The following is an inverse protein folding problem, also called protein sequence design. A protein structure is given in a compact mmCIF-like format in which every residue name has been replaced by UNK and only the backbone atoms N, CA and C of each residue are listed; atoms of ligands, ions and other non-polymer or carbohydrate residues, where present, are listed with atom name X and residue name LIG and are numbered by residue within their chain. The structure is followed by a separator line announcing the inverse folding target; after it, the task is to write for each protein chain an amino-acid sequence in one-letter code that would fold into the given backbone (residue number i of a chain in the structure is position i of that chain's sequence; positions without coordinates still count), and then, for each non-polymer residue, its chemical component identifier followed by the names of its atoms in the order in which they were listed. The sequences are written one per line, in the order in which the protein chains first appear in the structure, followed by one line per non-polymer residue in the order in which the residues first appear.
data_IF_886356164436
#
_entry.id   IF_886356164436
#
_cell.length_a   1.000
_cell.length_b   1.000
_cell.length_c   1.000
_cell.angle_alpha   90.00
_cell.angle_beta   90.00
_cell.angle_gamma   90.00
#
_symmetry.space_group_name_H-M   'P 1'
#
loop_
_entity.id
_entity.type
_entity.pdbx_description
1 polymer ?
#
# COMPACT_ATOMS: atom_id res chain seq x y z
N UNK A 1 -22.77 0.68 0.08
CA UNK A 1 -22.38 0.21 1.49
C UNK A 1 -23.45 0.66 2.57
N UNK A 2 -24.11 1.60 2.86
CA UNK A 2 -25.03 1.98 3.86
C UNK A 2 -26.52 0.97 3.72
N UNK A 3 -26.53 0.45 2.64
CA UNK A 3 -27.73 -0.17 2.53
C UNK A 3 -27.61 -1.67 3.23
N UNK A 4 -26.05 -2.06 2.77
CA UNK A 4 -25.98 -3.01 3.10
C UNK A 4 -25.56 -3.32 5.00
N UNK A 5 -25.21 -1.98 5.61
CA UNK A 5 -25.13 -1.42 6.83
C UNK A 5 -26.25 -2.14 7.71
N UNK A 6 -27.61 -0.95 7.19
CA UNK A 6 -28.43 -1.43 7.59
C UNK A 6 -28.98 -3.10 7.57
N UNK A 7 -29.12 -3.36 6.54
CA UNK A 7 -29.80 -5.03 6.58
C UNK A 7 -28.92 -5.79 7.33
N UNK A 8 -27.32 -5.52 7.56
CA UNK A 8 -26.54 -6.71 8.77
C UNK A 8 -27.50 -6.14 10.34
N UNK A 9 -27.64 -4.35 10.48
CA UNK A 9 -27.93 -4.04 11.49
C UNK A 9 -29.46 -4.61 11.81
N UNK A 10 -30.44 -4.89 10.66
CA UNK A 10 -31.51 -5.97 10.63
C UNK A 10 -31.44 -7.15 11.08
N UNK A 11 -31.03 -7.85 10.50
CA UNK A 11 -30.59 -9.24 10.65
C UNK A 11 -30.12 -9.76 12.08
N UNK A 12 -29.10 -8.93 12.60
CA UNK A 12 -28.45 -9.08 14.20
C UNK A 12 -29.63 -8.87 14.97
N UNK A 13 -30.65 -7.64 14.66
CA UNK A 13 -31.46 -7.17 15.78
C UNK A 13 -32.58 -8.40 15.88
N UNK A 14 -33.00 -9.10 14.53
CA UNK A 14 -34.02 -10.21 14.03
C UNK A 14 -33.69 -11.49 14.82
N UNK A 15 -32.46 -11.40 14.49
CA UNK A 15 -31.73 -12.95 15.03
C UNK A 15 -31.56 -12.93 17.06
N UNK A 16 -31.42 -11.74 17.22
CA UNK A 16 -31.80 -11.45 18.87
C UNK A 16 -32.73 -11.75 19.67
N UNK A 17 -33.88 -11.23 18.25
CA UNK A 17 -35.45 -11.61 18.98
C UNK A 17 -36.05 -13.24 18.29
N UNK A 18 -35.04 -14.07 17.57
CA UNK A 18 -35.11 -15.51 17.12
C UNK A 18 -36.67 -15.38 16.21
N UNK A 19 -36.27 -13.92 15.22
CA UNK A 19 -37.00 -14.42 14.19
C UNK A 19 -36.30 -14.91 12.73
N UNK A 20 -37.09 -14.85 12.21
CA UNK A 20 -36.36 -15.45 10.74
C UNK A 20 -35.73 -14.47 9.60
N UNK A 21 -34.83 -14.85 9.52
CA UNK A 21 -33.92 -13.91 9.03
C UNK A 21 -33.53 -14.29 7.35
N UNK A 22 -34.18 -15.21 6.76
CA UNK A 22 -33.55 -15.68 5.49
C UNK A 22 -33.83 -15.11 3.90
N UNK A 23 -34.99 -14.44 4.06
CA UNK A 23 -35.20 -13.39 3.17
C UNK A 23 -34.25 -12.06 3.31
N UNK A 24 -33.87 -11.82 4.68
CA UNK A 24 -33.00 -10.89 4.46
C UNK A 24 -31.78 -10.90 4.09
N UNK A 25 -30.82 -12.66 4.28
CA UNK A 25 -29.66 -12.82 4.23
C UNK A 25 -29.60 -13.11 2.56
N UNK A 26 -30.77 -13.68 2.03
CA UNK A 26 -30.58 -14.04 0.39
C UNK A 26 -30.46 -12.32 0.05
N UNK A 27 -31.70 -11.57 0.64
CA UNK A 27 -31.50 -9.73 0.05
C UNK A 27 -30.36 -9.27 -0.31
N UNK A 28 -29.31 -9.42 1.37
CA UNK A 28 -28.26 -9.20 1.53
C UNK A 28 -26.68 -9.49 0.43
N UNK A 29 -26.92 -10.65 0.28
CA UNK A 29 -26.06 -11.54 -0.35
C UNK A 29 -26.34 -11.14 -1.71
N UNK A 30 -27.38 -11.19 -2.68
CA UNK A 30 -27.99 -10.56 -4.10
C UNK A 30 -27.47 -9.06 -4.13
N UNK A 31 -27.62 -8.41 -2.91
CA UNK A 31 -26.95 -6.71 -2.82
C UNK A 31 -25.53 -6.63 -3.42
N UNK A 32 -24.68 -7.44 -2.41
CA UNK A 32 -23.37 -7.84 -2.15
C UNK A 32 -22.87 -8.17 -3.67
N UNK A 33 -23.63 -9.18 -4.10
CA UNK A 33 -22.85 -10.00 -5.31
C UNK A 33 -23.23 -8.77 -6.61
N UNK A 34 -24.43 -7.76 -6.65
CA UNK A 34 -24.58 -6.83 -7.54
C UNK A 34 -23.74 -5.83 -7.39
N UNK A 35 -23.37 -5.05 -5.81
CA UNK A 35 -22.28 -4.06 -5.95
C UNK A 35 -20.91 -4.64 -6.44
N UNK A 36 -20.36 -6.10 -6.07
CA UNK A 36 -19.24 -6.58 -6.32
C UNK A 36 -19.33 -6.78 -7.99
N UNK A 37 -19.68 -6.93 -8.71
CA UNK A 37 -20.41 -6.83 -10.14
C UNK A 37 -20.23 -5.46 -10.82
N UNK A 38 -20.82 -4.20 -10.30
CA UNK A 38 -20.57 -3.22 -10.78
C UNK A 38 -19.29 -2.41 -10.40
N UNK A 39 -18.62 -2.95 -9.30
CA UNK A 39 -17.71 -2.36 -9.34
C UNK A 39 -16.42 -3.13 -9.90
N UNK A 40 -16.40 -4.32 -10.40
CA UNK A 40 -15.52 -5.35 -11.64
C UNK A 40 -16.14 -4.01 -12.97
N UNK A 41 -16.86 -3.93 -13.36
CA UNK A 41 -17.27 -3.43 -14.20
C UNK A 41 -16.26 -2.06 -14.30
N UNK A 42 -17.04 -1.10 -13.45
CA UNK A 42 -16.32 0.04 -13.37
C UNK A 42 -14.90 0.02 -13.11
N UNK A 43 -14.33 -0.85 -12.36
CA UNK A 43 -12.39 -1.08 -12.35
C UNK A 43 -12.10 -1.46 -13.50
N UNK A 44 -12.93 -2.25 -14.66
CA UNK A 44 -11.98 -2.87 -15.71
C UNK A 44 -12.18 -1.71 -16.55
N UNK A 45 -13.20 -0.50 -16.92
CA UNK A 45 -13.32 0.41 -17.60
C UNK A 45 -12.40 1.72 -17.38
N UNK A 46 -11.68 1.72 -15.84
CA UNK A 46 -10.41 2.53 -15.62
C UNK A 46 -9.65 2.02 -15.78
N UNK A 47 -8.97 0.31 -15.47
CA UNK A 47 -7.61 -0.12 -15.84
C UNK A 47 -7.33 -0.19 -17.15
N UNK A 48 -8.10 0.08 -18.06
CA UNK A 48 -7.81 0.06 -19.48
C UNK A 48 -7.05 1.46 -19.78
N UNK A 49 -7.45 2.18 -19.10
CA UNK A 49 -6.89 3.77 -19.21
C UNK A 49 -5.27 3.70 -18.54
N UNK A 50 -5.25 2.84 -17.79
CA UNK A 50 -3.96 3.07 -16.98
C UNK A 50 -2.62 3.13 -17.78
N UNK A 51 -1.60 3.88 -17.64
CA UNK A 51 -0.55 4.20 -17.74
C UNK A 51 0.25 2.16 -18.52
N UNK A 52 1.33 2.00 -18.62
CA UNK A 52 2.18 0.89 -18.78
C UNK A 52 3.20 1.04 -17.45
N UNK A 53 3.82 0.29 -17.12
CA UNK A 53 4.92 0.35 -16.22
C UNK A 53 5.97 1.22 -16.92
N UNK A 54 6.55 0.81 -18.28
CA UNK A 54 7.86 2.00 -18.88
C UNK A 54 7.39 3.24 -18.59
N UNK A 55 5.94 3.75 -18.81
CA UNK A 55 5.99 4.70 -18.63
C UNK A 55 6.31 5.64 -17.08
N UNK A 56 5.47 4.94 -16.44
CA UNK A 56 5.37 5.37 -15.16
C UNK A 56 7.16 5.16 -14.14
N UNK A 57 8.18 4.26 -14.55
CA UNK A 57 9.66 4.46 -14.54
C UNK A 57 10.38 5.51 -14.99
N UNK A 58 9.55 5.87 -16.08
CA UNK A 58 10.28 7.38 -16.80
C UNK A 58 9.82 8.23 -15.59
N UNK A 59 8.90 8.51 -15.46
CA UNK A 59 8.42 9.61 -14.56
C UNK A 59 9.05 9.45 -13.02
N UNK A 60 9.19 8.07 -12.62
CA UNK A 60 9.39 7.83 -11.44
C UNK A 60 11.33 8.19 -11.87
N UNK A 61 12.28 8.10 -13.23
CA UNK A 61 13.53 8.94 -12.88
C UNK A 61 13.36 10.29 -13.23
N UNK A 62 12.25 11.08 -13.95
CA UNK A 62 12.46 12.51 -13.79
C UNK A 62 11.82 13.29 -12.05
N UNK A 63 11.65 12.10 -10.99
CA UNK A 63 11.17 12.37 -9.91
C UNK A 63 12.75 12.85 -8.68
N UNK A 64 12.76 13.28 -7.85
CA UNK A 64 13.84 13.56 -6.97
C UNK A 64 12.97 14.18 -5.81
N UNK A 65 14.10 14.37 -4.31
CA UNK A 65 13.17 14.05 -2.98
C UNK A 65 12.30 12.96 -2.56
N UNK A 66 11.22 13.36 -1.92
CA UNK A 66 9.72 12.65 -1.16
C UNK A 66 9.06 12.32 -2.26
N UNK A 67 9.15 12.74 -2.99
CA UNK A 67 8.14 12.39 -4.53
C UNK A 67 8.65 10.89 -5.10
N UNK A 68 9.79 10.91 -5.75
CA UNK A 68 10.92 10.19 -5.74
C UNK A 68 10.77 8.80 -4.92
N UNK A 69 11.63 9.03 -3.62
CA UNK A 69 11.65 8.44 -2.57
C UNK A 69 9.63 7.43 -2.23
N UNK A 70 8.78 7.75 -1.59
CA UNK A 70 7.50 7.46 -1.97
C UNK A 70 7.22 6.40 -3.24
N UNK A 71 6.85 7.09 -4.29
CA UNK A 71 7.05 6.39 -5.55
C UNK A 71 7.69 5.23 -5.52
N UNK A 72 8.89 5.16 -5.42
CA UNK A 72 9.74 4.45 -5.37
C UNK A 72 9.68 3.00 -4.68
N UNK A 73 8.94 3.74 -3.54
CA UNK A 73 8.59 2.20 -2.33
C UNK A 73 7.19 1.33 -2.73
N UNK A 74 5.85 2.57 -3.30
CA UNK A 74 5.44 1.87 -3.69
C UNK A 74 5.48 1.18 -5.41
N UNK A 75 6.24 1.62 -6.51
CA UNK A 75 6.64 0.79 -7.25
C UNK A 75 7.37 -0.98 -7.31
N UNK A 76 8.58 -0.62 -6.68
CA UNK A 76 9.74 -1.68 -6.53
C UNK A 76 9.35 -2.23 -4.68
N UNK A 77 8.42 -2.19 -4.25
CA UNK A 77 8.22 -3.03 -3.02
C UNK A 77 6.49 -2.95 -2.70
N UNK A 78 5.80 -2.12 -3.07
CA UNK A 78 4.27 -2.41 -2.73
C UNK A 78 4.08 -1.97 -1.69
N UNK A 79 4.56 -1.08 -1.03
CA UNK A 79 4.25 -0.37 0.52
C UNK A 79 2.28 0.37 0.13
N UNK A 80 2.20 -0.25 1.32
CA UNK A 80 1.03 0.26 1.70
C UNK A 80 1.27 1.65 2.54
N UNK A 81 0.28 2.89 2.51
CA UNK A 81 0.34 3.87 3.12
C UNK A 81 0.17 4.05 4.30
N UNK A 82 0.21 3.10 4.88
CA UNK A 82 0.23 3.14 6.24
C UNK A 82 1.61 2.65 6.76
N UNK A 83 2.60 2.13 5.50
CA UNK A 83 3.29 1.29 6.00
C UNK A 83 4.71 2.74 5.64
N UNK A 84 4.34 3.19 5.19
CA UNK A 84 4.83 4.30 4.39
C UNK A 84 5.08 5.52 5.43
N UNK A 85 4.61 5.54 6.91
CA UNK A 85 4.87 6.34 7.79
C UNK A 85 6.25 6.07 8.70
N UNK A 86 7.31 6.42 8.47
CA UNK A 86 8.62 5.84 8.52
C UNK A 86 9.27 7.17 9.50
N UNK A 87 9.86 6.10 10.50
CA UNK A 87 10.66 7.41 11.05
C UNK A 87 12.47 6.93 10.63
N UNK A 88 12.86 8.05 9.73
CA UNK A 88 14.62 8.14 9.32
C UNK A 88 15.28 8.43 10.83
N UNK A 89 16.38 6.92 10.61
CA UNK A 89 17.24 7.56 12.01
C UNK A 89 18.42 6.60 11.38
N UNK A 90 19.77 6.90 11.65
CA UNK A 90 21.09 6.48 11.48
C UNK A 90 21.32 5.06 12.02
N UNK A 91 20.54 4.57 12.88
CA UNK A 91 21.74 3.68 13.25
C UNK A 91 20.42 2.31 13.66
N UNK A 92 20.43 0.99 13.65
CA UNK A 92 19.47 0.38 14.16
C UNK A 92 19.31 0.03 15.83
N UNK A 93 20.29 0.77 16.62
CA UNK A 93 19.93 0.71 17.97
C UNK A 93 19.47 2.05 18.51
N UNK A 94 19.20 2.51 17.55
CA UNK A 94 18.26 4.07 17.90
C UNK A 94 16.77 3.20 17.72
N UNK A 95 16.52 2.48 17.24
CA UNK A 95 15.30 1.86 17.37
C UNK A 95 14.55 1.39 18.63
N UNK A 96 13.40 1.83 19.56
CA UNK A 96 13.29 2.18 20.56
C UNK A 96 11.69 1.58 20.86
N UNK A 97 10.85 1.38 20.01
CA UNK A 97 9.63 1.71 19.70
C UNK A 97 9.35 0.57 18.52
N UNK A 98 8.56 -0.89 19.22
CA UNK A 98 8.06 -2.04 18.26
C UNK A 98 6.76 -1.50 17.64
N UNK A 99 6.52 -0.85 17.12
CA UNK A 99 5.12 -0.68 16.84
C UNK A 99 5.36 0.79 16.10
N UNK A 100 6.77 1.32 16.19
CA UNK A 100 7.40 2.37 15.13
C UNK A 100 8.04 1.56 14.06
N UNK A 101 7.21 1.85 12.71
CA UNK A 101 8.25 1.56 10.84
C UNK A 101 9.43 2.40 11.01
N UNK A 102 10.28 2.09 10.48
CA UNK A 102 11.88 2.46 10.65
C UNK A 102 12.43 2.78 9.37
N UNK A 103 13.05 3.69 8.75
CA UNK A 103 14.36 3.67 7.90
C UNK A 103 15.67 3.80 8.14
N UNK A 104 16.17 2.68 7.90
CA UNK A 104 17.27 3.14 8.48
C UNK A 104 18.56 3.38 7.69
N UNK A 105 19.40 4.07 7.88
CA UNK A 105 20.26 4.55 6.73
C UNK A 105 21.59 4.45 7.14
N UNK A 106 22.33 3.02 6.24
CA UNK A 106 23.27 2.83 6.53
C UNK A 106 24.72 3.69 5.79
N UNK A 107 25.20 4.59 6.53
CA UNK A 107 26.17 5.58 5.33
C UNK A 107 27.54 4.50 4.82
N UNK A 108 27.68 3.26 5.70
CA UNK A 108 29.28 2.77 5.64
C UNK A 108 29.15 1.90 4.22
N UNK A 109 28.02 1.30 4.21
CA UNK A 109 26.91 0.21 2.98
C UNK A 109 26.52 1.32 1.85
N UNK A 110 26.13 2.18 2.09
CA UNK A 110 25.28 3.26 1.38
C UNK A 110 24.22 2.69 0.75
N UNK A 111 23.12 2.05 1.62
CA UNK A 111 22.01 1.13 1.97
C UNK A 111 21.04 1.41 2.78
N UNK A 112 19.87 1.34 2.59
CA UNK A 112 18.82 1.73 3.45
C UNK A 112 17.84 0.31 3.96
N UNK A 113 17.79 0.01 5.17
CA UNK A 113 17.05 -0.99 5.71
C UNK A 113 15.59 -0.21 6.19
N UNK A 114 14.71 -1.06 5.60
CA UNK A 114 13.38 -0.39 6.22
C UNK A 114 13.05 -1.83 7.20
N UNK A 115 12.45 -1.17 8.19
CA UNK A 115 11.92 -1.94 9.14
C UNK A 115 10.45 -1.86 9.47
N UNK A 116 9.15 -2.66 9.01
CA UNK A 116 7.83 -2.29 9.06
C UNK A 116 7.42 -3.15 9.97
N UNK A 117 6.91 -2.31 11.23
CA UNK A 117 6.83 -2.98 12.40
C UNK A 117 5.10 -3.10 12.85
N UNK A 118 4.40 -1.84 12.29
CA UNK A 118 2.87 -1.66 12.52
C UNK A 118 2.54 -1.37 10.68
N UNK A 119 1.74 -2.60 10.30
CA UNK A 119 1.31 -2.79 9.33
C UNK A 119 -0.06 -4.13 9.04
N UNK A 120 -1.23 -4.20 8.33
CA UNK A 120 -2.16 -4.79 8.54
C UNK A 120 -2.17 -6.46 8.75
N UNK A 121 -1.29 -6.52 8.38
CA UNK A 121 -0.89 -8.43 8.71
C UNK A 121 0.31 -8.98 9.55
N UNK A 122 0.71 -7.78 10.42
CA UNK A 122 1.90 -7.78 11.30
C UNK A 122 1.48 -9.10 12.17
N UNK A 123 0.62 -9.09 13.26
CA UNK A 123 0.50 -10.32 13.53
C UNK A 123 0.32 -11.93 13.30
N UNK A 124 0.51 -11.55 11.60
CA UNK A 124 0.39 -13.11 10.91
C UNK A 124 2.18 -13.14 10.06
N UNK A 125 3.23 -12.21 9.86
CA UNK A 125 4.25 -12.03 9.28
C UNK A 125 4.98 -11.90 10.33
N UNK A 126 5.10 -11.66 11.17
CA UNK A 126 5.82 -10.27 12.11
C UNK A 126 6.70 -9.69 11.34
N UNK A 127 8.10 -8.65 11.71
CA UNK A 127 8.52 -7.59 11.18
C UNK A 127 8.85 -7.64 9.97
N UNK A 128 8.51 -6.75 8.94
CA UNK A 128 9.23 -7.03 7.76
C UNK A 128 10.25 -6.39 7.09
N UNK A 129 11.34 -6.79 7.29
CA UNK A 129 12.86 -6.61 7.11
C UNK A 129 13.16 -6.19 5.17
N UNK A 130 13.38 -4.93 4.77
CA UNK A 130 13.77 -4.61 3.13
C UNK A 130 14.98 -3.96 3.06
N UNK A 131 15.80 -4.42 2.11
CA UNK A 131 17.28 -4.19 1.88
C UNK A 131 16.95 -3.27 0.83
N UNK A 132 17.13 -1.77 0.52
CA UNK A 132 17.55 -1.29 -0.73
C UNK A 132 18.55 -0.62 -0.99
N UNK A 133 19.73 -1.14 -1.65
CA UNK A 133 21.20 -0.58 -2.17
C UNK A 133 21.23 0.40 -3.48
N UNK A 134 19.63 0.33 -3.97
CA UNK A 134 19.83 1.97 -5.02
C UNK A 134 20.25 2.76 -4.75
N UNK A 135 21.40 2.87 -5.38
CA UNK A 135 21.98 4.34 -5.51
C UNK A 135 21.18 5.91 -5.00
N UNK A 136 20.64 5.76 -6.15
CA UNK A 136 19.51 7.07 -6.44
C UNK A 136 18.34 6.89 -5.18
N UNK A 137 18.05 5.62 -4.88
CA UNK A 137 16.87 5.68 -3.40
C UNK A 137 18.05 6.55 -2.30
N UNK A 138 18.75 5.87 -2.46
CA UNK A 138 20.15 6.13 -0.85
C UNK A 138 20.24 7.78 -1.03
N UNK A 139 20.56 8.52 -2.50
CA UNK A 139 20.72 9.91 -2.38
C UNK A 139 20.06 10.50 -1.85
N UNK A 140 18.54 10.06 -2.13
CA UNK A 140 17.50 11.26 -2.45
C UNK A 140 17.07 10.97 -0.94
N UNK A 141 17.13 9.61 -0.54
CA UNK A 141 16.79 9.42 1.68
C UNK A 141 17.79 10.21 2.08
N UNK A 142 18.98 10.30 2.23
CA UNK A 142 20.06 10.98 2.59
C UNK A 142 20.01 12.63 2.50
N UNK A 143 19.15 13.14 1.23
CA UNK A 143 19.49 14.50 1.40
C UNK A 143 17.68 14.87 1.95
N UNK A 144 17.02 13.92 2.02
CA UNK A 144 15.31 14.33 3.02
C UNK A 144 15.80 14.81 4.37
N UNK A 145 17.13 13.37 4.55
CA UNK A 145 17.57 13.50 6.50
C UNK A 145 18.03 14.56 6.82
N UNK A 146 18.73 14.72 5.91
CA UNK A 146 19.66 16.43 5.90
C UNK A 146 19.01 17.56 5.63
N UNK A 147 18.04 17.95 5.17
CA UNK A 147 17.14 18.86 4.72
C UNK A 147 15.89 19.27 5.46
N UNK A 148 15.91 18.26 6.46
CA UNK A 148 14.38 18.19 7.08
C UNK A 148 14.91 18.65 8.61
N UNK A 149 14.15 19.26 9.58
CA UNK A 149 14.02 19.23 11.02
C UNK A 149 13.03 18.30 11.41
N UNK A 150 12.36 17.36 10.97
CA UNK A 150 11.90 16.43 11.49
C UNK A 150 12.66 14.81 10.57
N UNK A 151 12.33 13.96 11.29
CA UNK A 151 13.00 12.82 10.73
C UNK A 151 11.84 11.82 10.18
N UNK A 152 10.70 11.87 10.26
CA UNK A 152 9.37 11.26 9.73
C UNK A 152 9.49 11.42 8.22
N UNK A 153 9.60 10.30 6.99
CA UNK A 153 8.78 10.02 6.05
C UNK A 153 8.00 11.03 5.43
N UNK A 154 7.04 11.08 6.29
CA UNK A 154 5.71 11.70 6.31
C UNK A 154 5.67 12.18 7.67
N UNK A 155 5.07 13.65 7.41
CA UNK A 155 5.26 14.36 8.32
C UNK A 155 3.99 15.54 8.13
N UNK A 156 3.37 16.17 9.28
CA UNK A 156 2.77 17.57 9.64
C UNK A 156 3.74 18.61 8.88
N UNK A 157 3.27 19.75 9.41
CA UNK A 157 4.15 21.14 8.74
C UNK A 157 4.48 21.39 9.66
N UNK A 158 4.26 21.18 10.93
CA UNK A 158 5.14 21.58 12.68
C UNK A 158 6.43 19.97 12.30
N UNK A 159 6.51 19.34 11.53
CA UNK A 159 7.27 18.35 11.66
C UNK A 159 6.88 17.52 12.34
N UNK A 160 6.17 16.86 12.96
CA UNK A 160 5.18 15.76 13.53
C UNK A 160 4.98 14.21 12.97
N UNK A 161 4.71 13.78 13.66
CA UNK A 161 3.95 12.12 12.72
C UNK A 161 2.41 12.03 12.39
N UNK A 162 2.08 11.87 11.13
CA UNK A 162 0.94 12.04 10.72
C UNK A 162 0.14 11.01 11.41
N UNK A 163 -0.67 11.49 12.33
CA UNK A 163 -1.55 9.96 12.95
C UNK A 163 -2.67 9.30 12.30
N UNK A 164 -3.37 10.58 11.61
CA UNK A 164 -4.40 10.55 10.78
C UNK A 164 -4.17 9.68 9.61
N UNK A 165 -4.95 8.35 9.30
CA UNK A 165 -5.02 7.57 7.93
C UNK A 165 -5.46 8.06 6.95
N UNK A 166 -6.55 9.08 7.10
CA UNK A 166 -6.81 9.90 5.71
C UNK A 166 -6.09 11.09 5.50
N UNK A 167 -5.17 11.92 6.16
CA UNK A 167 -4.54 12.79 6.15
C UNK A 167 -3.40 12.49 5.38
N UNK A 168 -2.90 11.04 5.98
CA UNK A 168 -1.36 10.21 5.38
C UNK A 168 -2.28 9.90 3.83
N UNK A 169 -3.26 9.83 4.05
CA UNK A 169 -3.60 8.93 2.51
C UNK A 169 -3.74 10.42 1.77
N UNK A 170 -4.64 11.35 1.65
CA UNK A 170 -4.20 12.55 0.88
C UNK A 170 -2.85 13.37 0.68
N UNK A 171 -2.22 13.18 1.57
CA UNK A 171 -0.81 13.65 1.19
C UNK A 171 0.16 12.71 0.47
N UNK A 172 0.01 11.27 0.85
CA UNK A 172 0.61 10.32 -0.20
C UNK A 172 -0.27 10.85 -2.03
N UNK A 173 -1.25 10.75 -1.92
CA UNK A 173 -1.70 10.98 -3.20
C UNK A 173 -1.64 12.10 -4.02
N UNK A 174 -1.06 12.87 -3.33
CA UNK A 174 -0.53 14.01 -3.91
C UNK A 174 0.80 13.93 -4.61
N UNK A 175 1.12 13.35 -4.00
CA UNK A 175 2.96 13.15 -4.53
C UNK A 175 2.65 11.54 -5.12
N UNK A 176 1.98 10.48 -5.72
CA UNK A 176 1.79 9.83 -6.93
C UNK A 176 1.88 10.21 -7.94
N UNK A 177 2.65 9.57 -8.66
CA UNK A 177 2.52 9.67 -9.98
C UNK A 177 0.91 9.98 -10.57
N UNK A 178 0.88 11.24 -11.36
CA UNK A 178 -0.08 11.30 -11.95
C UNK A 178 -1.74 11.55 -10.88
N UNK A 179 -0.87 11.36 -9.79
CA UNK A 179 -2.37 11.17 -8.57
C UNK A 179 -3.25 9.93 -8.77
N UNK A 180 -2.61 8.53 -9.56
CA UNK A 180 -3.22 7.30 -9.26
C UNK A 180 -3.09 6.67 -7.86
N UNK A 181 -2.52 7.14 -7.10
CA UNK A 181 -2.87 6.50 -6.01
C UNK A 181 -1.82 4.82 -5.70
N UNK A 182 -2.05 4.69 -4.94
CA UNK A 182 -0.76 3.53 -4.17
C UNK A 182 -1.49 2.32 -4.98
N UNK A 183 -2.64 2.09 -4.75
CA UNK A 183 -3.31 0.62 -5.25
C UNK A 183 -3.20 0.17 -6.87
N UNK A 184 -3.52 1.34 -7.55
CA UNK A 184 -3.17 1.92 -9.02
C UNK A 184 -1.70 1.62 -9.30
N UNK A 185 -0.55 1.81 -9.26
CA UNK A 185 0.46 2.08 -9.19
C UNK A 185 0.48 0.57 -9.01
N UNK A 186 0.42 -0.37 -8.20
CA UNK A 186 0.87 -1.65 -7.59
C UNK A 186 0.00 -2.58 -8.77
N UNK A 187 -1.05 -2.19 -9.56
CA UNK A 187 -1.76 -3.18 -10.31
C UNK A 187 -1.08 -2.68 -11.62
N UNK A 188 -0.59 -1.76 -11.96
CA UNK A 188 0.54 -1.22 -12.92
C UNK A 188 1.86 -2.46 -13.31
N UNK A 189 2.25 -2.43 -11.94
CA UNK A 189 3.35 -3.45 -11.49
C UNK A 189 3.06 -4.75 -11.64
N UNK A 190 2.08 -4.84 -11.32
CA UNK A 190 1.92 -6.62 -11.16
C UNK A 190 1.14 -6.70 -12.35
N UNK A 191 0.32 -6.52 -13.09
CA UNK A 191 -0.04 -6.90 -14.51
C UNK A 191 1.46 -6.96 -15.48
N UNK A 192 2.31 -6.10 -15.28
CA UNK A 192 3.70 -6.09 -16.16
C UNK A 192 4.49 -7.34 -15.67
N UNK A 193 4.41 -7.93 -13.97
CA UNK A 193 5.21 -8.50 -13.97
C UNK A 193 4.70 -10.37 -13.92
N UNK A 194 3.13 -10.53 -14.24
CA UNK A 194 2.30 -11.26 -14.93
C UNK A 194 2.61 -11.30 -16.14
N UNK A 195 2.71 -10.79 -17.18
CA UNK A 195 2.98 -10.69 -18.61
C UNK A 195 4.48 -10.89 -18.74
N UNK A 196 4.92 -10.39 -18.51
CA UNK A 196 6.65 -11.15 -18.28
C UNK A 196 6.92 -11.81 -17.68
N UNK A 197 6.25 -13.03 -17.39
CA UNK A 197 6.00 -14.13 -16.50
C UNK A 197 7.32 -14.21 -14.84
N UNK A 198 7.30 -13.11 -14.55
CA UNK A 198 8.26 -12.48 -13.47
C UNK A 198 6.99 -13.01 -11.98
N UNK A 199 7.47 -14.52 -12.16
CA UNK A 199 6.91 -14.94 -10.72
C UNK A 199 7.67 -14.36 -9.37
N UNK A 200 9.01 -15.26 -9.47
CA UNK A 200 10.01 -14.50 -8.19
C UNK A 200 9.59 -13.61 -7.78
N UNK A 201 9.64 -12.52 -9.03
CA UNK A 201 9.46 -10.43 -8.55
C UNK A 201 7.94 -10.49 -8.19
N UNK A 202 7.14 -11.27 -8.53
CA UNK A 202 5.28 -11.23 -7.52
C UNK A 202 5.48 -11.54 -6.34
N UNK A 203 6.35 -12.84 -6.34
CA UNK A 203 6.29 -13.19 -4.87
C UNK A 203 7.15 -12.65 -3.75
N UNK A 204 7.91 -11.87 -4.00
CA UNK A 204 8.61 -10.71 -3.26
C UNK A 204 7.86 -9.79 -3.03
N UNK A 205 7.21 -9.47 -4.07
CA UNK A 205 6.53 -8.27 -4.04
C UNK A 205 5.25 -8.74 -2.94
N UNK A 206 4.76 -9.75 -3.16
CA UNK A 206 3.73 -10.12 -2.11
C UNK A 206 4.10 -10.38 -0.92
N UNK A 207 5.53 -10.70 -0.29
CA UNK A 207 6.14 -10.93 0.62
C UNK A 207 6.70 -9.08 1.28
N UNK A 208 7.17 -8.26 0.71
CA UNK A 208 6.94 -7.10 1.03
C UNK A 208 5.57 -6.09 1.25
N UNK A 209 4.62 -6.59 0.67
CA UNK A 209 3.27 -6.10 0.89
C UNK A 209 2.71 -6.54 1.67
N UNK A 210 3.27 -7.86 2.43
CA UNK A 210 2.66 -8.70 3.59
C UNK A 210 1.59 -9.16 3.22
N UNK A 211 1.37 -10.02 2.17
CA UNK A 211 0.01 -10.71 1.56
C UNK A 211 0.82 -12.41 1.07
N UNK A 212 -0.25 -13.31 1.04
CA UNK A 212 -0.15 -14.04 -0.15
C UNK A 212 -0.10 -13.86 -1.32
N UNK A 213 0.39 -14.30 -2.53
CA UNK A 213 0.36 -14.42 -3.87
C UNK A 213 -0.78 -14.06 -4.30
N UNK A 214 -1.27 -15.83 -3.72
CA UNK A 214 -3.19 -15.71 -4.38
C UNK A 214 -4.28 -14.28 -4.14
N UNK A 215 -3.76 -14.08 -2.56
CA UNK A 215 -4.26 -12.83 -1.97
C UNK A 215 -4.22 -11.55 -2.98
N UNK A 216 -3.01 -11.69 -3.24
CA UNK A 216 -2.53 -10.14 -4.00
C UNK A 216 -2.94 -10.27 -5.43
N UNK A 217 -2.67 -11.76 -6.08
CA UNK A 217 -3.79 -11.67 -7.69
C UNK A 217 -4.90 -11.52 -7.80
N UNK A 218 -5.79 -11.95 -6.66
CA UNK A 218 -7.42 -11.71 -6.20
C UNK A 218 -7.52 -10.49 -5.97
N UNK A 219 -6.92 -9.57 -5.19
CA UNK A 219 -7.43 -8.32 -4.82
C UNK A 219 -7.12 -7.30 -5.84
N UNK A 220 -5.98 -7.88 -6.70
CA UNK A 220 -5.97 -6.92 -8.29
C UNK A 220 -7.09 -7.09 -9.43
N UNK A 221 -7.92 -8.15 -9.26
CA UNK A 221 -8.82 -8.80 -9.90
C UNK A 221 -8.08 -9.71 -11.63
N UNK A 222 -6.91 -9.69 -11.37
CA UNK A 222 -6.21 -10.33 -12.44
C UNK A 222 -6.44 -11.78 -12.86
N UNK A 223 -7.16 -12.30 -12.13
CA UNK A 223 -7.78 -13.49 -12.47
C UNK A 223 -8.75 -13.74 -13.12
N UNK A 224 -9.66 -12.51 -13.68
CA UNK A 224 -11.07 -11.95 -14.00
C UNK A 224 -11.02 -12.58 -15.90
N UNK A 225 -10.88 -14.01 -16.08
CA UNK A 225 -10.89 -14.52 -17.18
C UNK A 225 -10.51 -15.62 -17.86
N UNK A 226 -11.38 -16.21 -16.92
CA UNK A 226 -11.93 -17.84 -16.67
C UNK A 226 -13.24 -18.03 -16.51
#
# INVERSE_FOLDING_TARGET
NTLQLYLNMIILIRRYNDEPTEILVKLRNSLRDSIIKIRRENLSELDDKLPNKSYIIEQLNNMSGIRFVLNYLIIHHALRNKDMNLLIIESEKSMDDKDTNYMVINKKKKMIKLFINNYKTQDKYGTKEIKITDSDFYKNVLKLYNEKDSKFLMQLKNGDEIKSISTLNDKILNLTIDKLGQNRLVKIVIKDLLNNKAFDELEQLSKHRGTSLDVLLKSYNLYAGE
#
